data_IF_311349466666
#
_entry.id   IF_311349466666
#
_cell.length_a   1.000
_cell.length_b   1.000
_cell.length_c   1.000
_cell.angle_alpha   90.00
_cell.angle_beta   90.00
_cell.angle_gamma   90.00
#
_symmetry.space_group_name_H-M   'P 1'
#
loop_
_entity.id
_entity.type
_entity.pdbx_description
1 polymer ?
#
# COMPACT_ATOMS: atom_id res chain seq x y z
N UNK A 1 -21.06 12.87 -17.52
CA UNK A 1 -19.64 12.45 -16.77
C UNK A 1 -20.47 11.81 -16.02
N UNK A 2 -19.94 10.42 -15.30
CA UNK A 2 -20.97 9.72 -14.42
C UNK A 2 -20.74 9.54 -13.29
N UNK A 3 -21.66 9.65 -12.22
CA UNK A 3 -21.16 9.83 -10.64
C UNK A 3 -19.79 8.63 -9.95
N UNK A 4 -19.56 7.54 -10.78
CA UNK A 4 -17.88 7.29 -10.82
C UNK A 4 -16.84 7.60 -11.24
N UNK A 5 -16.86 8.62 -12.16
CA UNK A 5 -15.86 9.36 -12.38
C UNK A 5 -15.58 10.74 -11.60
N UNK A 6 -16.46 11.04 -11.13
CA UNK A 6 -16.47 12.16 -9.94
C UNK A 6 -15.77 11.94 -8.71
N UNK A 7 -16.07 10.68 -8.45
CA UNK A 7 -15.37 10.61 -6.80
C UNK A 7 -14.15 9.53 -7.55
N UNK A 8 -13.44 9.24 -8.16
CA UNK A 8 -12.27 8.77 -8.63
C UNK A 8 -11.27 10.15 -8.70
N UNK A 9 -12.09 11.46 -9.28
CA UNK A 9 -11.09 12.55 -9.36
C UNK A 9 -10.95 12.98 -8.63
N UNK A 10 -12.16 13.05 -7.20
CA UNK A 10 -11.62 13.28 -5.70
C UNK A 10 -10.94 12.58 -4.79
N UNK A 11 -10.92 11.58 -4.97
CA UNK A 11 -9.92 10.72 -4.45
C UNK A 11 -8.45 10.62 -5.02
N UNK A 12 -8.15 11.26 -6.04
CA UNK A 12 -6.83 11.49 -6.70
C UNK A 12 -5.73 12.01 -6.01
N UNK A 13 -6.28 12.79 -5.07
CA UNK A 13 -4.82 13.45 -3.83
C UNK A 13 -4.91 12.61 -2.53
N UNK A 14 -5.63 11.60 -2.45
CA UNK A 14 -5.44 10.52 -1.46
C UNK A 14 -4.76 9.56 -2.14
N UNK A 15 -4.83 9.10 -3.47
CA UNK A 15 -3.82 8.09 -4.23
C UNK A 15 -2.67 8.38 -4.30
N UNK A 16 -2.72 9.03 -4.67
CA UNK A 16 -1.25 10.07 -5.03
C UNK A 16 0.06 9.98 -3.80
N UNK A 17 -1.06 10.53 -2.72
CA UNK A 17 -0.30 10.79 -1.49
C UNK A 17 0.11 9.01 -0.94
N UNK A 18 -0.89 8.07 -0.98
CA UNK A 18 -0.44 7.13 -0.30
C UNK A 18 0.86 6.09 -1.63
N UNK A 19 0.18 6.44 -3.00
CA UNK A 19 1.74 6.00 -3.79
C UNK A 19 3.49 6.98 -3.34
N UNK A 20 3.46 8.18 -2.99
CA UNK A 20 4.42 8.73 -2.62
C UNK A 20 4.83 8.29 -1.37
N UNK A 21 3.89 7.90 -0.56
CA UNK A 21 4.40 7.55 0.92
C UNK A 21 4.85 5.95 0.44
N UNK A 22 3.97 5.15 0.16
CA UNK A 22 4.75 3.79 -0.47
C UNK A 22 6.25 3.63 -0.89
N UNK A 23 6.37 4.37 -1.71
CA UNK A 23 7.75 4.89 -2.68
C UNK A 23 8.90 4.99 -1.52
N UNK A 24 8.38 6.32 -0.20
CA UNK A 24 9.41 6.43 0.86
C UNK A 24 9.17 5.12 1.29
N UNK A 25 9.02 4.38 1.82
CA UNK A 25 8.70 3.12 2.58
C UNK A 25 9.58 2.72 2.40
N UNK A 26 9.27 2.04 0.74
CA UNK A 26 10.13 1.27 0.48
C UNK A 26 11.65 1.82 -0.33
N UNK A 27 11.80 2.54 -0.16
CA UNK A 27 13.18 3.30 -0.04
C UNK A 27 13.94 3.20 1.06
N UNK A 28 13.06 3.81 2.08
CA UNK A 28 13.49 3.16 3.85
C UNK A 28 13.88 1.75 3.90
N UNK A 29 12.97 0.70 3.29
CA UNK A 29 13.16 -0.53 3.64
C UNK A 29 14.48 -1.11 2.45
N UNK A 30 14.77 -0.76 1.86
CA UNK A 30 16.54 -0.70 0.97
C UNK A 30 17.40 -0.08 1.94
N UNK A 31 17.66 0.98 2.72
CA UNK A 31 18.21 1.85 2.94
C UNK A 31 19.09 0.90 4.35
N UNK A 32 17.53 0.09 5.39
CA UNK A 32 17.49 0.00 6.86
C UNK A 32 17.78 -1.35 6.51
N UNK A 33 17.37 -1.94 5.72
CA UNK A 33 17.08 -3.94 5.89
C UNK A 33 18.09 -4.33 4.48
N UNK A 34 18.14 -3.81 3.47
CA UNK A 34 19.27 -4.08 1.98
C UNK A 34 17.60 -4.46 1.36
N UNK A 35 18.64 -4.78 -0.05
CA UNK A 35 17.57 -4.52 -1.40
C UNK A 35 16.51 -6.09 -1.32
N UNK A 36 17.17 -7.26 -0.62
CA UNK A 36 16.62 -8.66 0.07
C UNK A 36 15.02 -8.40 0.31
N UNK A 37 15.41 -7.64 1.62
CA UNK A 37 14.30 -7.29 2.31
C UNK A 37 12.96 -6.47 1.72
N UNK A 38 13.16 -5.28 0.70
CA UNK A 38 12.73 -4.54 -0.21
C UNK A 38 12.09 -5.76 -1.14
N UNK A 39 12.54 -6.56 -1.82
CA UNK A 39 12.20 -7.48 -2.88
C UNK A 39 11.30 -8.67 -2.63
N UNK A 40 11.56 -8.96 -1.45
CA UNK A 40 10.71 -9.39 -0.66
C UNK A 40 9.07 -9.00 0.11
N UNK A 41 8.93 -7.79 0.50
CA UNK A 41 8.03 -6.98 0.66
C UNK A 41 7.52 -6.94 -0.45
N UNK A 42 8.12 -6.52 -1.82
CA UNK A 42 7.42 -6.22 -3.13
C UNK A 42 6.93 -7.31 -3.45
N UNK A 43 7.72 -8.68 -3.91
CA UNK A 43 6.69 -9.57 -4.62
C UNK A 43 5.41 -10.35 -3.90
N UNK A 44 5.31 -9.85 -2.42
CA UNK A 44 4.00 -10.45 -1.70
C UNK A 44 3.29 -9.39 -1.39
N UNK A 45 3.55 -8.18 -2.32
CA UNK A 45 2.50 -7.26 -2.76
C UNK A 45 2.00 -7.66 -3.89
N UNK A 46 2.65 -7.83 -4.65
CA UNK A 46 2.61 -8.23 -6.43
C UNK A 46 1.50 -9.38 -6.47
N UNK A 47 1.99 -10.50 -5.61
CA UNK A 47 1.08 -11.80 -5.59
C UNK A 47 -0.18 -11.66 -4.97
N UNK A 48 -0.26 -10.55 -3.70
CA UNK A 48 -1.44 -9.82 -3.19
C UNK A 48 -2.48 -9.07 -4.27
N UNK A 49 -2.05 -8.45 -4.84
CA UNK A 49 -2.59 -7.69 -5.76
C UNK A 49 -3.19 -8.60 -7.18
N UNK A 50 -2.65 -9.27 -7.21
CA UNK A 50 -2.97 -10.22 -8.51
C UNK A 50 -4.04 -11.00 -8.37
N UNK A 51 -3.84 -11.73 -7.14
CA UNK A 51 -4.69 -12.44 -6.48
C UNK A 51 -6.11 -11.91 -6.34
N UNK A 52 -5.99 -10.35 -5.30
CA UNK A 52 -7.47 -10.27 -5.18
C UNK A 52 -7.96 -9.50 -6.90
N UNK A 53 -7.09 -9.25 -7.59
CA UNK A 53 -7.78 -8.50 -8.86
C UNK A 53 -8.35 -9.24 -9.65
N UNK A 54 -7.54 -10.07 -9.75
CA UNK A 54 -7.81 -10.97 -11.41
C UNK A 54 -8.53 -12.73 -10.89
N UNK A 55 -8.43 -12.77 -9.36
CA UNK A 55 -8.88 -13.52 -9.02
C UNK A 55 -7.49 -15.11 -9.56
N UNK A 56 -6.57 -15.09 -9.70
CA UNK A 56 -5.71 -15.58 -9.79
C UNK A 56 -4.78 -16.63 -9.09
N UNK A 57 -5.36 -17.65 -9.21
CA UNK A 57 -4.85 -19.20 -8.46
C UNK A 57 -4.06 -19.43 -8.72
N UNK A 58 -3.22 -19.44 -9.25
CA UNK A 58 -1.33 -19.73 -9.16
C UNK A 58 -0.43 -18.54 -8.58
N UNK A 59 -1.37 -16.92 -8.47
CA UNK A 59 -0.90 -15.93 -7.19
C UNK A 59 -1.05 -16.24 -6.21
N UNK A 60 -2.29 -17.00 -5.89
CA UNK A 60 -2.85 -17.66 -4.71
C UNK A 60 -1.50 -18.76 -3.72
N UNK A 61 -1.94 -19.70 -5.06
CA UNK A 61 -0.72 -20.56 -4.26
C UNK A 61 0.78 -20.18 -4.12
N UNK A 62 1.49 -19.56 -5.17
CA UNK A 62 2.59 -18.85 -5.01
C UNK A 62 2.77 -17.73 -3.96
N UNK A 63 1.86 -17.15 -3.34
CA UNK A 63 1.66 -16.39 -1.92
C UNK A 63 1.83 -17.46 -1.38
N UNK A 64 0.59 -18.45 -1.27
CA UNK A 64 0.75 -19.08 0.29
C UNK A 64 2.59 -19.78 0.50
N UNK A 65 2.88 -20.30 -0.58
CA UNK A 65 4.03 -21.24 -0.65
C UNK A 65 5.38 -20.11 -0.31
N UNK A 66 5.29 -18.95 -0.91
CA UNK A 66 6.26 -17.83 -0.14
C UNK A 66 6.13 -17.52 1.60
N UNK A 67 4.86 -17.52 1.66
CA UNK A 67 4.61 -17.09 3.19
C UNK A 67 4.51 -18.04 4.15
N UNK A 68 4.90 -19.47 3.67
CA UNK A 68 5.06 -20.78 4.44
C UNK A 68 6.68 -21.13 4.29
N UNK A 69 7.53 -20.26 3.43
CA UNK A 69 8.93 -20.44 3.35
C UNK A 69 9.79 -19.39 4.28
N UNK A 70 8.98 -18.45 4.67
CA UNK A 70 9.71 -17.28 5.56
C UNK A 70 10.45 -18.04 6.34
N UNK A 71 11.76 -17.66 6.96
CA UNK A 71 12.50 -17.28 8.08
C UNK A 71 11.44 -16.44 9.04
N UNK A 72 11.42 -16.85 10.59
CA UNK A 72 11.12 -15.76 11.95
C UNK A 72 11.32 -14.78 11.47
N UNK A 73 12.36 -13.81 11.34
CA UNK A 73 13.32 -12.33 10.92
C UNK A 73 12.57 -11.85 9.76
N UNK A 74 12.56 -12.94 8.76
CA UNK A 74 11.71 -12.34 7.54
C UNK A 74 10.26 -12.25 7.96
N UNK A 75 9.59 -13.12 8.56
CA UNK A 75 8.31 -13.01 8.84
C UNK A 75 8.06 -11.64 9.86
N UNK A 76 9.30 -11.33 10.52
CA UNK A 76 8.81 -10.20 11.39
C UNK A 76 9.31 -8.63 10.76
N UNK A 77 10.56 -8.89 9.76
CA UNK A 77 10.80 -8.06 8.90
C UNK A 77 8.97 -7.48 7.78
N UNK A 78 8.66 -8.50 7.36
CA UNK A 78 7.35 -8.28 6.16
C UNK A 78 6.11 -7.67 7.12
N UNK A 79 6.02 -7.94 8.52
CA UNK A 79 5.00 -7.78 8.68
C UNK A 79 5.17 -6.23 9.79
N UNK A 80 6.28 -5.90 9.61
CA UNK A 80 6.45 -5.04 10.29
C UNK A 80 6.71 -3.90 9.09
N UNK A 81 6.97 -3.93 7.80
CA UNK A 81 6.94 -3.21 6.54
C UNK A 81 5.10 -2.84 6.35
N UNK A 82 4.11 -4.12 6.51
CA UNK A 82 2.93 -3.97 5.78
C UNK A 82 2.14 -3.08 6.88
N UNK A 83 3.06 -3.46 8.24
CA UNK A 83 2.11 -2.11 9.57
C UNK A 83 2.62 -0.77 8.82
N UNK A 84 3.87 -0.43 8.81
CA UNK A 84 4.29 0.83 8.25
C UNK A 84 3.53 1.18 7.49
N UNK A 85 3.03 0.45 6.50
CA UNK A 85 2.39 1.07 5.08
C UNK A 85 0.74 1.22 5.86
N UNK A 86 0.24 0.01 6.56
CA UNK A 86 -1.39 0.75 6.65
C UNK A 86 -0.95 1.49 8.05
N UNK A 87 -0.32 2.44 8.33
CA UNK A 87 -0.14 3.64 9.36
C UNK A 87 -0.09 4.74 8.47
N UNK A 88 0.70 4.87 6.72
CA UNK A 88 0.84 5.69 6.37
C UNK A 88 -0.59 6.03 5.59
N UNK A 89 -1.19 4.94 5.24
CA UNK A 89 -2.48 4.92 4.86
C UNK A 89 -3.34 5.60 5.30
N UNK A 90 -3.39 5.28 6.36
CA UNK A 90 -4.55 6.08 7.62
C UNK A 90 -4.09 7.77 7.73
N UNK A 91 -2.90 7.85 7.88
CA UNK A 91 -2.26 9.29 8.00
C UNK A 91 -2.74 9.80 6.58
N UNK A 92 -2.37 9.46 5.52
CA UNK A 92 -3.12 10.06 3.84
C UNK A 92 -4.63 10.00 3.95
N UNK A 93 -5.02 9.35 4.46
CA UNK A 93 -6.87 9.75 4.80
C UNK A 93 -7.04 10.75 5.37
N UNK A 94 -6.53 10.73 6.43
CA UNK A 94 -7.06 11.65 7.83
C UNK A 94 -6.59 13.38 7.19
N UNK A 95 -5.24 13.33 6.43
CA UNK A 95 -4.48 14.33 5.74
C UNK A 95 -5.76 14.87 4.57
N UNK A 96 -6.41 13.93 3.72
CA UNK A 96 -7.22 13.68 2.70
C UNK A 96 -8.61 13.91 3.29
N UNK A 97 -9.33 13.84 4.29
CA UNK A 97 -10.34 14.22 5.34
C UNK A 97 -10.32 15.50 5.31
N UNK A 98 -9.29 16.27 6.33
CA UNK A 98 -8.84 17.65 6.69
C UNK A 98 -8.81 18.65 5.49
N UNK A 99 -8.04 18.20 4.01
CA UNK A 99 -8.59 19.00 2.89
C UNK A 99 -9.50 19.06 2.31
N UNK A 100 -10.60 17.93 2.59
CA UNK A 100 -11.75 17.70 2.14
C UNK A 100 -12.95 18.77 2.77
N UNK A 101 -12.44 19.15 3.81
CA UNK A 101 -13.35 19.65 5.00
C UNK A 101 -12.65 21.11 4.71
N UNK A 102 -11.83 21.49 4.38
CA UNK A 102 -11.53 23.05 4.76
C UNK A 102 -11.76 23.33 3.47
N UNK A 103 -11.81 22.74 2.10
CA UNK A 103 -12.62 22.98 0.74
C UNK A 103 -13.88 22.86 0.86
N UNK A 104 -14.52 22.80 1.33
CA UNK A 104 -16.14 22.90 1.85
C UNK A 104 -16.71 23.87 2.48
N UNK A 105 -15.76 24.38 3.47
CA UNK A 105 -15.56 25.30 4.38
C UNK A 105 -15.60 26.60 3.26
N UNK A 106 -14.79 26.64 2.68
CA UNK A 106 -14.31 27.85 2.18
C UNK A 106 -15.36 27.81 0.76
N UNK A 107 -16.03 27.63 0.68
CA UNK A 107 -16.98 26.97 -0.50
C UNK A 107 -18.67 27.70 -0.35
N UNK A 108 -19.10 27.54 1.40
CA UNK A 108 -20.44 27.64 1.46
C UNK A 108 -19.69 29.28 2.03
#
# INVERSE_FOLDING_TARGET
MTATAKKADKDRPLIDDIRLLGRILGDVIREQEGEAAYALVEKIRQLSVAYRRDADAAADAALKKLLKSLSSEQTVSVIRAFTYFSHLVNLAEDRHQIRRRTAAERAG
#
